data_IF_089541071103
#
_entry.id   IF_089541071103
#
_cell.length_a   1.000
_cell.length_b   1.000
_cell.length_c   1.000
_cell.angle_alpha   90.00
_cell.angle_beta   90.00
_cell.angle_gamma   90.00
#
_symmetry.space_group_name_H-M   'P 1'
#
loop_
_entity.id
_entity.type
_entity.pdbx_description
1 polymer ?
#
# COMPACT_ATOMS: atom_id res chain seq x y z
N UNK A 1 12.00 18.91 16.94
CA UNK A 1 12.51 19.10 15.71
C UNK A 1 12.10 18.25 14.76
N UNK A 2 11.69 18.76 13.55
CA UNK A 2 11.63 18.21 12.03
C UNK A 2 13.15 18.59 11.40
N UNK A 3 14.22 17.11 11.49
CA UNK A 3 15.18 17.13 10.69
C UNK A 3 15.27 17.73 9.38
N UNK A 4 15.42 19.12 9.17
CA UNK A 4 15.25 19.45 7.51
C UNK A 4 16.69 18.49 6.79
N UNK A 5 16.00 17.85 5.60
CA UNK A 5 16.87 17.10 4.69
C UNK A 5 15.84 15.77 4.54
N UNK A 6 16.33 14.73 3.84
CA UNK A 6 16.02 13.44 3.86
C UNK A 6 15.48 12.09 5.05
N UNK A 7 15.42 13.19 6.14
CA UNK A 7 15.13 12.68 7.11
C UNK A 7 15.97 10.97 7.77
N UNK A 8 16.74 11.22 6.79
CA UNK A 8 17.96 10.23 7.37
C UNK A 8 19.27 10.52 8.69
N UNK A 9 19.55 9.88 9.05
CA UNK A 9 20.78 9.61 10.02
C UNK A 9 21.40 8.69 10.29
N UNK A 10 22.44 8.81 10.34
CA UNK A 10 23.48 7.86 11.31
C UNK A 10 23.60 7.58 12.64
N UNK A 11 23.26 6.95 13.03
CA UNK A 11 23.47 6.16 14.97
C UNK A 11 24.37 5.30 14.74
N UNK A 12 25.52 5.53 15.23
CA UNK A 12 26.69 4.59 15.24
C UNK A 12 27.12 4.05 13.50
N UNK A 13 27.05 2.62 13.86
CA UNK A 13 27.33 2.51 12.12
C UNK A 13 26.09 1.82 11.44
N UNK A 14 24.50 2.30 11.48
CA UNK A 14 23.31 2.10 11.65
C UNK A 14 22.78 3.55 10.92
N UNK A 15 22.09 3.37 10.02
CA UNK A 15 21.57 4.28 9.14
C UNK A 15 19.76 4.16 9.60
N UNK A 16 19.32 5.34 9.66
CA UNK A 16 17.95 5.62 10.15
C UNK A 16 17.16 6.95 9.65
N UNK A 17 15.82 5.79 9.17
CA UNK A 17 14.89 7.09 8.76
C UNK A 17 14.06 7.90 10.15
N UNK A 18 13.39 9.28 10.04
CA UNK A 18 12.77 9.53 10.64
C UNK A 18 12.34 10.40 10.07
N UNK A 19 11.18 10.58 9.35
CA UNK A 19 10.00 11.44 8.96
C UNK A 19 8.58 11.33 9.46
N UNK A 20 8.03 12.47 9.15
CA UNK A 20 6.42 12.72 9.41
C UNK A 20 5.68 12.49 8.20
N UNK A 21 4.87 11.73 7.17
CA UNK A 21 3.96 11.87 6.41
C UNK A 21 2.57 11.61 6.91
N UNK A 22 1.53 12.49 6.79
CA UNK A 22 0.26 12.58 7.16
C UNK A 22 0.09 12.42 8.79
N UNK A 23 0.65 13.17 9.27
CA UNK A 23 0.57 13.70 10.41
C UNK A 23 1.15 12.14 11.41
N UNK A 24 1.40 11.32 10.68
CA UNK A 24 2.55 10.22 11.78
C UNK A 24 4.01 10.13 11.32
N UNK A 25 4.60 9.91 12.88
CA UNK A 25 6.09 9.42 12.40
C UNK A 25 6.28 8.36 12.45
N UNK A 26 6.81 8.03 11.06
CA UNK A 26 8.30 7.00 11.20
C UNK A 26 8.98 7.34 11.31
N UNK A 27 9.53 6.17 12.21
CA UNK A 27 10.95 5.90 12.39
C UNK A 27 10.86 4.11 12.13
N UNK A 28 12.45 4.29 11.20
CA UNK A 28 12.70 3.06 10.35
C UNK A 28 13.81 3.03 10.49
N UNK A 29 14.64 1.74 10.66
CA UNK A 29 16.16 1.57 10.32
C UNK A 29 16.20 0.84 9.15
N UNK A 30 17.43 1.60 7.99
CA UNK A 30 17.26 1.62 6.73
C UNK A 30 18.87 0.41 6.82
N UNK A 31 19.44 0.74 7.28
CA UNK A 31 20.81 -0.90 7.80
C UNK A 31 21.81 -0.39 8.36
N UNK A 32 22.82 -1.33 8.56
CA UNK A 32 23.78 -1.00 8.97
C UNK A 32 25.50 -1.65 8.10
N UNK A 33 26.34 -0.33 8.34
CA UNK A 33 27.89 -0.10 7.58
C UNK A 33 27.59 -0.65 6.40
N UNK A 34 26.23 0.52 5.73
CA UNK A 34 25.95 1.07 4.36
C UNK A 34 26.36 2.21 3.83
N UNK A 35 26.92 2.83 3.03
CA UNK A 35 27.20 4.21 2.64
C UNK A 35 25.78 5.40 2.63
N UNK A 36 25.22 6.51 2.84
CA UNK A 36 24.65 7.29 2.98
C UNK A 36 24.00 7.22 1.48
N UNK A 37 24.97 6.68 0.03
CA UNK A 37 23.95 7.03 -1.05
C UNK A 37 22.84 6.09 -0.98
N UNK A 38 23.52 4.43 -0.74
CA UNK A 38 22.56 3.59 -0.12
C UNK A 38 21.59 3.67 0.67
N UNK A 39 21.61 4.54 1.87
CA UNK A 39 20.43 5.03 2.75
C UNK A 39 19.36 5.74 2.11
N UNK A 40 19.98 6.42 1.67
CA UNK A 40 19.30 7.33 0.64
C UNK A 40 18.37 6.34 -0.35
N UNK A 41 18.65 5.87 -0.80
CA UNK A 41 18.23 4.93 -1.46
C UNK A 41 16.82 4.07 -1.15
N UNK A 42 17.16 3.33 0.16
CA UNK A 42 16.68 2.57 0.90
C UNK A 42 15.39 3.43 1.56
N UNK A 43 16.02 4.91 1.78
CA UNK A 43 14.69 5.71 2.16
C UNK A 43 13.81 6.14 1.22
N UNK A 44 13.85 6.26 -0.17
CA UNK A 44 13.32 6.67 -1.08
C UNK A 44 12.28 5.34 -1.25
N UNK A 45 13.02 4.44 -0.92
CA UNK A 45 11.59 2.87 -1.37
C UNK A 45 10.75 3.17 -0.19
N UNK A 46 11.06 2.87 1.03
CA UNK A 46 10.16 3.38 2.05
C UNK A 46 9.44 4.37 2.24
N UNK A 47 9.38 5.44 1.95
CA UNK A 47 8.89 6.35 1.46
C UNK A 47 7.89 6.56 1.01
N UNK A 48 8.28 6.12 -0.52
CA UNK A 48 7.00 5.55 -1.88
C UNK A 48 6.25 4.27 -1.33
N UNK A 49 6.46 3.55 -0.24
CA UNK A 49 5.60 2.20 0.77
C UNK A 49 4.65 3.30 1.48
N UNK A 50 5.28 3.78 2.21
CA UNK A 50 4.66 4.64 2.94
C UNK A 50 3.03 5.88 2.32
N UNK A 51 3.36 6.59 0.89
CA UNK A 51 2.90 7.26 0.20
C UNK A 51 1.70 6.50 -0.47
N UNK A 52 2.57 5.13 -0.91
CA UNK A 52 1.54 4.03 -1.18
C UNK A 52 0.24 3.43 -0.63
N UNK A 53 0.75 3.47 1.11
CA UNK A 53 0.10 2.69 1.54
C UNK A 53 0.05 1.19 2.15
N UNK A 54 1.40 0.67 1.39
CA UNK A 54 2.01 -0.91 0.85
C UNK A 54 2.32 -1.57 2.14
N UNK A 55 2.77 -0.64 3.22
CA UNK A 55 2.83 -1.19 4.50
C UNK A 55 2.45 -1.26 5.42
N UNK A 56 0.94 -0.75 5.29
CA UNK A 56 -0.03 -1.41 6.67
C UNK A 56 0.12 -0.13 7.30
N UNK A 57 0.52 0.55 6.75
CA UNK A 57 1.44 2.00 7.14
C UNK A 57 0.38 3.23 6.40
N UNK A 58 -0.07 2.99 6.03
CA UNK A 58 -0.88 4.29 4.72
C UNK A 58 -2.55 4.71 5.38
N UNK A 59 -3.18 5.55 4.96
CA UNK A 59 -4.37 5.30 5.03
C UNK A 59 -5.13 4.09 4.51
N UNK A 60 -6.17 3.31 4.80
CA UNK A 60 -6.96 2.32 5.01
C UNK A 60 -7.48 2.47 3.26
N UNK A 61 -7.67 1.81 2.84
CA UNK A 61 -8.29 1.97 1.27
C UNK A 61 -9.73 2.33 1.74
N UNK A 62 -10.51 3.86 1.74
CA UNK A 62 -11.79 4.11 1.89
C UNK A 62 -12.53 2.78 1.57
N UNK A 63 -13.59 2.36 2.71
CA UNK A 63 -14.18 1.30 2.84
C UNK A 63 -15.20 0.99 1.61
N UNK A 64 -14.76 0.38 0.39
CA UNK A 64 -15.71 0.65 -0.70
C UNK A 64 -16.24 -0.22 -0.83
N UNK A 65 -17.33 -0.47 -1.41
CA UNK A 65 -18.87 -0.92 -1.76
C UNK A 65 -18.15 -2.56 -2.17
N UNK A 66 -18.54 -3.66 -1.84
CA UNK A 66 -18.44 -5.08 -2.60
C UNK A 66 -18.71 -4.39 -4.20
N UNK A 67 -19.47 -3.89 -4.77
CA UNK A 67 -19.78 -3.75 -6.56
C UNK A 67 -18.50 -3.10 -6.76
N UNK A 68 -18.19 -2.21 -5.94
CA UNK A 68 -16.87 -0.91 -6.74
C UNK A 68 -15.35 -2.42 -6.24
N UNK A 69 -15.39 -3.18 -5.18
CA UNK A 69 -14.22 -4.20 -5.36
C UNK A 69 -14.71 -4.82 -6.32
N UNK A 70 -15.62 -5.45 -6.76
CA UNK A 70 -15.81 -6.53 -7.80
C UNK A 70 -15.64 -6.05 -9.27
N UNK A 71 -15.41 -4.52 -9.82
CA UNK A 71 -15.30 -3.87 -10.70
C UNK A 71 -13.41 -3.68 -10.95
N UNK A 72 -12.96 -3.78 -9.84
CA UNK A 72 -11.70 -3.23 -9.90
C UNK A 72 -10.90 -4.75 -9.65
N UNK A 73 -11.51 -5.73 -9.25
CA UNK A 73 -10.86 -6.85 -9.38
C UNK A 73 -11.24 -7.67 -11.05
N UNK A 74 -11.99 -7.25 -12.13
CA UNK A 74 -12.25 -7.76 -13.03
C UNK A 74 -11.56 -7.54 -13.49
N UNK A 75 -11.41 -5.63 -13.21
CA UNK A 75 -10.35 -5.02 -14.31
C UNK A 75 -8.64 -5.65 -14.23
N UNK A 76 -9.00 -5.51 -13.28
CA UNK A 76 -7.34 -6.14 -12.65
C UNK A 76 -7.20 -7.60 -13.48
N UNK A 77 -7.71 -8.49 -13.19
CA UNK A 77 -8.01 -9.57 -13.84
C UNK A 77 -7.90 -9.84 -15.32
N UNK A 78 -8.44 -9.16 -16.07
CA UNK A 78 -8.70 -8.61 -17.52
C UNK A 78 -7.02 -8.57 -17.97
N UNK A 79 -5.68 -8.22 -17.45
CA UNK A 79 -5.08 -7.82 -17.78
C UNK A 79 -4.09 -9.69 -18.11
N UNK A 80 -4.25 -10.49 -17.41
CA UNK A 80 -3.65 -11.51 -17.30
C UNK A 80 -4.17 -12.81 -17.05
N UNK A 81 -5.78 -13.05 -17.10
CA UNK A 81 -6.53 -14.12 -16.90
C UNK A 81 -6.94 -14.62 -18.22
N UNK A 82 -7.65 -15.56 -18.49
CA UNK A 82 -8.10 -16.23 -20.15
C UNK A 82 -9.47 -15.63 -19.63
N UNK A 83 -9.94 -15.33 -21.22
CA UNK A 83 -11.62 -14.74 -21.16
C UNK A 83 -12.61 -15.76 -20.62
N UNK A 84 -12.44 -17.38 -20.80
CA UNK A 84 -13.38 -17.70 -20.20
C UNK A 84 -13.41 -17.98 -18.41
N UNK A 85 -12.08 -17.73 -17.85
CA UNK A 85 -12.11 -17.67 -16.51
C UNK A 85 -12.68 -16.19 -16.18
N UNK A 86 -12.50 -15.44 -17.13
CA UNK A 86 -13.19 -13.86 -16.33
C UNK A 86 -14.80 -14.17 -16.96
N UNK A 87 -15.39 -14.28 -17.53
CA UNK A 87 -16.24 -15.08 -17.62
C UNK A 87 -17.20 -16.17 -16.29
N UNK A 88 -16.38 -16.60 -15.82
CA UNK A 88 -16.80 -17.00 -14.53
C UNK A 88 -16.82 -16.44 -13.75
N UNK A 89 -15.71 -15.51 -13.31
CA UNK A 89 -15.58 -14.71 -11.98
C UNK A 89 -16.69 -13.45 -12.21
N UNK A 90 -17.56 -13.67 -13.34
CA UNK A 90 -18.22 -12.26 -13.84
C UNK A 90 -19.29 -13.08 -12.93
N UNK A 91 -19.84 -13.92 -13.28
CA UNK A 91 -21.30 -14.99 -12.89
C UNK A 91 -21.31 -14.98 -11.25
N UNK A 92 -20.05 -15.62 -11.15
CA UNK A 92 -19.75 -15.53 -9.50
C UNK A 92 -19.97 -14.12 -8.30
N UNK A 93 -19.30 -13.01 -9.04
CA UNK A 93 -19.47 -11.64 -8.74
C UNK A 93 -21.19 -11.07 -8.52
N UNK A 94 -21.87 -12.14 -9.63
CA UNK A 94 -23.14 -11.37 -10.22
C UNK A 94 -23.96 -11.94 -8.66
N UNK A 95 -23.93 -12.52 -8.67
CA UNK A 95 -24.61 -13.62 -7.45
C UNK A 95 -24.49 -13.00 -6.39
N UNK A 96 -22.59 -13.06 -5.84
CA UNK A 96 -22.91 -12.40 -4.69
C UNK A 96 -23.28 -10.42 -4.81
N UNK A 97 -23.62 -10.11 -5.57
CA UNK A 97 -23.68 -8.67 -5.46
C UNK A 97 -25.47 -8.61 -5.18
N UNK A 98 -26.04 -9.60 -5.49
CA UNK A 98 -27.39 -9.53 -4.88
C UNK A 98 -27.52 -9.80 -3.34
N UNK A 99 -26.26 -9.81 -2.30
CA UNK A 99 -26.69 -9.90 -1.28
C UNK A 99 -25.90 -8.98 -0.46
N UNK A 100 -24.48 -8.86 -1.43
CA UNK A 100 -23.67 -7.52 -0.82
C UNK A 100 -23.42 -6.36 -1.24
N UNK A 101 -23.69 -6.14 -2.50
CA UNK A 101 -23.58 -5.11 -4.03
C UNK A 101 -23.63 -4.04 -3.03
N UNK A 102 -24.27 -3.33 -2.40
CA UNK A 102 -24.05 -1.61 -1.70
C UNK A 102 -23.22 -1.66 -0.68
N UNK A 103 -23.04 -3.28 0.49
CA UNK A 103 -22.71 -3.31 1.49
C UNK A 103 -20.99 -2.84 1.59
N UNK A 104 -20.81 -2.61 2.51
CA UNK A 104 -19.17 -2.10 2.26
C UNK A 104 -18.42 -3.45 3.01
N UNK A 105 -17.53 -3.41 2.29
CA UNK A 105 -16.56 -4.74 2.39
C UNK A 105 -16.15 -5.24 3.87
N UNK A 106 -16.27 -4.11 4.77
CA UNK A 106 -16.41 -4.36 5.96
C UNK A 106 -17.40 -4.60 7.39
N UNK A 107 -18.76 -4.50 6.28
CA UNK A 107 -19.43 -5.26 7.29
C UNK A 107 -20.38 -6.12 5.78
N UNK A 108 -19.34 -7.19 5.75
CA UNK A 108 -20.23 -8.25 4.57
C UNK A 108 -20.04 -9.11 5.66
#
# INVERSE_FOLDING_TARGET
MARKGDGIYKRGKTWRLDIVIHGKRHQLTLGKNISRSVAAELAQIERAKILRGEAGIGRKPRDITFDKAAADFLKASEANTRPNTIRGYRQHLDALAETFGQRKLSES
#
